data_IF_481116272071
#
_entry.id   IF_481116272071
#
_cell.length_a   1.000
_cell.length_b   1.000
_cell.length_c   1.000
_cell.angle_alpha   90.00
_cell.angle_beta   90.00
_cell.angle_gamma   90.00
#
_symmetry.space_group_name_H-M   'P 1'
#
loop_
_entity.id
_entity.type
_entity.pdbx_description
1 polymer ?
#
# COMPACT_ATOMS: atom_id res chain seq x y z
N UNK A 1 17.10 11.01 11.80
CA UNK A 1 16.01 9.89 12.38
C UNK A 1 14.93 9.66 12.34
N UNK A 2 14.34 11.10 12.23
CA UNK A 2 12.48 10.97 11.95
C UNK A 2 11.95 10.38 10.42
N UNK A 3 12.64 10.74 9.40
CA UNK A 3 12.32 10.95 8.20
C UNK A 3 12.11 9.48 7.75
N UNK A 4 13.01 8.48 8.14
CA UNK A 4 13.42 7.38 8.32
C UNK A 4 12.24 5.84 8.54
N UNK A 5 12.04 6.44 9.66
CA UNK A 5 11.18 5.68 10.72
C UNK A 5 9.89 5.99 10.01
N UNK A 6 9.44 7.03 9.63
CA UNK A 6 8.32 7.71 8.77
C UNK A 6 8.18 6.52 7.46
N UNK A 7 9.26 6.92 6.52
CA UNK A 7 9.42 5.68 5.60
C UNK A 7 9.01 4.05 5.80
N UNK A 8 9.56 4.18 6.86
CA UNK A 8 9.17 2.35 7.30
C UNK A 8 8.06 1.98 7.44
N UNK A 9 7.20 3.37 8.10
CA UNK A 9 5.81 2.93 8.54
C UNK A 9 5.34 2.96 7.57
N UNK A 10 5.22 3.49 6.45
CA UNK A 10 4.98 3.88 4.80
C UNK A 10 4.97 2.29 4.47
N UNK A 11 6.02 2.05 4.17
CA UNK A 11 6.76 1.05 3.15
C UNK A 11 5.92 -0.44 3.78
N UNK A 12 6.19 -0.99 5.53
CA UNK A 12 5.03 -1.62 6.24
C UNK A 12 3.90 -1.78 5.37
N UNK A 13 2.42 -0.32 5.75
CA UNK A 13 1.87 -0.13 5.13
C UNK A 13 1.46 -0.94 3.73
N UNK A 14 2.39 0.00 3.37
CA UNK A 14 2.20 -0.78 1.23
C UNK A 14 2.45 -1.91 1.41
N UNK A 15 3.39 -3.16 2.03
CA UNK A 15 3.39 -4.54 2.24
C UNK A 15 2.35 -5.02 2.47
N UNK A 16 1.73 -4.64 4.04
CA UNK A 16 0.60 -5.42 4.16
C UNK A 16 -0.99 -5.09 3.34
N UNK A 17 -1.05 -3.54 2.19
CA UNK A 17 -1.89 -3.46 1.61
C UNK A 17 -1.64 -4.64 0.59
N UNK A 18 -0.37 -4.47 -0.08
CA UNK A 18 0.34 -6.09 -1.42
C UNK A 18 -0.32 -7.44 -1.02
N UNK A 19 -0.22 -7.44 0.14
CA UNK A 19 -0.43 -8.96 0.73
C UNK A 19 -2.29 -9.40 0.75
N UNK A 20 -3.01 -8.04 1.29
CA UNK A 20 -4.32 -7.93 1.17
C UNK A 20 -4.79 -8.02 -0.03
N UNK A 21 -4.59 -7.35 -1.37
CA UNK A 21 -4.23 -7.21 -2.95
C UNK A 21 -4.32 -8.73 -3.13
N UNK A 22 -3.43 -9.08 -3.39
CA UNK A 22 -2.51 -10.80 -3.03
C UNK A 22 -3.66 -12.12 -2.65
N UNK A 23 -4.54 -11.69 -1.35
CA UNK A 23 -5.05 -12.48 -1.27
C UNK A 23 -6.04 -12.85 -1.87
N UNK A 24 -6.95 -11.18 -1.34
CA UNK A 24 -8.45 -11.35 -2.32
C UNK A 24 -8.30 -11.47 -3.52
N UNK A 25 -7.46 -10.89 -4.53
CA UNK A 25 -7.31 -11.66 -5.83
C UNK A 25 -6.76 -13.09 -5.95
N UNK A 26 -6.67 -14.05 -5.00
CA UNK A 26 -6.64 -15.22 -4.91
C UNK A 26 -7.72 -15.90 -4.40
N UNK A 27 -8.60 -14.86 -4.27
CA UNK A 27 -9.83 -15.91 -3.80
C UNK A 27 -10.80 -16.17 -5.66
N UNK A 28 -11.41 -17.49 -5.04
CA UNK A 28 -12.32 -17.70 -6.24
C UNK A 28 -13.45 -17.00 -6.56
N UNK A 29 -14.09 -16.19 -5.92
CA UNK A 29 -15.02 -14.54 -6.43
C UNK A 29 -14.32 -13.19 -5.12
N UNK A 30 -13.06 -12.76 -5.99
CA UNK A 30 -12.24 -11.48 -5.59
C UNK A 30 -13.77 -10.34 -5.34
N UNK A 31 -13.53 -9.62 -4.66
CA UNK A 31 -14.47 -8.57 -4.71
C UNK A 31 -13.71 -7.35 -5.09
N UNK A 32 -14.09 -6.99 -6.16
CA UNK A 32 -13.58 -6.03 -7.15
C UNK A 32 -14.05 -4.39 -6.60
N UNK A 33 -14.45 -4.27 -5.60
CA UNK A 33 -14.67 -3.16 -5.09
C UNK A 33 -13.86 -3.11 -4.22
N UNK A 34 -13.67 -3.92 -3.09
CA UNK A 34 -12.51 -3.92 -2.05
C UNK A 34 -10.50 -4.20 -2.73
N UNK A 35 -10.67 -4.75 -4.00
CA UNK A 35 -9.27 -5.06 -4.58
C UNK A 35 -8.67 -3.48 -5.22
N UNK A 36 -10.60 -2.76 -5.47
CA UNK A 36 -9.92 -1.11 -6.29
C UNK A 36 -9.70 -0.03 -5.66
N UNK A 37 -10.28 -0.20 -4.04
CA UNK A 37 -10.17 0.41 -2.65
C UNK A 37 -8.60 0.22 -2.36
N UNK A 38 -7.98 -1.08 -2.15
CA UNK A 38 -7.17 -1.64 -1.68
C UNK A 38 -5.61 -0.71 -2.49
N UNK A 39 -6.18 -1.25 -4.28
CA UNK A 39 -5.04 -0.72 -5.04
C UNK A 39 -4.61 0.61 -4.69
N UNK A 40 -5.99 1.48 -4.60
CA UNK A 40 -6.36 3.14 -4.63
C UNK A 40 -5.45 3.24 -3.49
N UNK A 41 -5.81 2.95 -2.52
CA UNK A 41 -4.98 3.38 -0.97
C UNK A 41 -3.27 2.69 -1.36
N UNK A 42 -2.86 1.54 -2.02
CA UNK A 42 -1.54 1.63 -2.09
C UNK A 42 -0.78 2.28 -3.11
N UNK A 43 -1.53 3.26 -4.35
CA UNK A 43 -0.98 4.03 -5.20
C UNK A 43 -0.66 5.48 -4.19
N UNK A 44 -1.97 5.65 -3.18
CA UNK A 44 -1.79 6.98 -2.39
C UNK A 44 -0.72 6.90 -1.79
N UNK A 45 -0.07 5.80 -1.06
CA UNK A 45 1.19 5.41 -0.22
C UNK A 45 2.31 5.48 -0.89
N UNK A 46 2.19 5.29 -2.48
CA UNK A 46 3.64 5.14 -3.18
C UNK A 46 3.93 6.41 -3.36
N UNK A 47 3.11 7.39 -3.61
CA UNK A 47 2.99 8.42 -3.54
C UNK A 47 3.77 9.74 -2.44
N UNK A 48 3.78 9.03 -1.62
CA UNK A 48 3.55 9.52 -0.54
C UNK A 48 5.35 9.21 0.11
N UNK A 49 5.32 8.18 -0.29
CA UNK A 49 6.71 7.70 0.01
C UNK A 49 7.69 7.96 -1.01
N UNK A 50 7.32 8.33 -2.19
CA UNK A 50 8.00 9.07 -3.07
C UNK A 50 8.40 10.63 -2.97
N UNK A 51 7.19 11.33 -2.15
CA UNK A 51 7.37 12.69 -2.00
C UNK A 51 8.42 12.75 -0.41
N UNK A 52 8.66 11.74 0.18
CA UNK A 52 9.11 11.70 1.39
C UNK A 52 10.55 11.44 0.90
N UNK A 53 10.82 10.53 -0.22
CA UNK A 53 12.48 10.27 -0.69
C UNK A 53 13.10 11.35 -1.49
N UNK A 54 12.13 12.24 -2.03
CA UNK A 54 12.63 13.88 -3.01
C UNK A 54 12.19 15.19 -2.58
N UNK A 55 12.23 14.83 -0.88
CA UNK A 55 12.53 15.84 -0.23
C UNK A 55 14.11 16.22 1.04
#
# INVERSE_FOLDING_TARGET
>A
MHAEAHFNALNKKHEALDEQILSEESRPAPDSTILHELKREKLVLKDEMTKLRTQ
#
